data_IF_101364806010
#
_entry.id   IF_101364806010
#
_cell.length_a   1.000
_cell.length_b   1.000
_cell.length_c   1.000
_cell.angle_alpha   90.00
_cell.angle_beta   90.00
_cell.angle_gamma   90.00
#
_symmetry.space_group_name_H-M   'P 1'
#
loop_
_entity.id
_entity.type
_entity.pdbx_description
1 polymer ?
#
# COMPACT_ATOMS: atom_id res chain seq x y z
N UNK A 1 30.69 34.58 -14.05
CA UNK A 1 31.32 35.38 -15.73
C UNK A 1 29.40 35.43 -16.47
N UNK A 2 29.35 36.74 -17.39
CA UNK A 2 28.40 37.11 -17.36
C UNK A 2 28.52 36.87 -18.83
N UNK A 3 27.73 36.27 -19.86
CA UNK A 3 27.94 36.46 -21.60
C UNK A 3 26.61 37.20 -22.01
N UNK A 4 26.29 38.35 -23.08
CA UNK A 4 25.37 38.57 -23.15
C UNK A 4 25.58 39.07 -24.65
N UNK A 5 24.54 38.65 -25.79
CA UNK A 5 24.11 39.22 -27.22
C UNK A 5 22.70 39.14 -27.32
N UNK A 6 22.36 40.33 -27.57
CA UNK A 6 20.97 40.94 -27.77
C UNK A 6 20.87 41.47 -29.03
N UNK A 7 19.90 41.46 -29.86
CA UNK A 7 19.08 42.74 -30.73
C UNK A 7 18.00 43.31 -30.52
N UNK A 8 18.21 44.34 -30.73
CA UNK A 8 17.00 45.53 -30.05
C UNK A 8 16.57 46.18 -31.62
N UNK A 9 15.40 45.89 -32.09
CA UNK A 9 15.00 46.64 -33.76
C UNK A 9 13.60 46.99 -32.97
N UNK A 10 13.59 48.62 -33.60
CA UNK A 10 13.02 49.45 -32.77
C UNK A 10 12.05 49.97 -33.75
N UNK A 11 11.00 50.12 -34.62
CA UNK A 11 10.41 50.99 -35.41
C UNK A 11 10.10 52.91 -35.07
N UNK A 12 10.78 53.76 -35.51
CA UNK A 12 10.40 55.02 -35.60
C UNK A 12 9.53 55.37 -36.48
N UNK A 13 8.82 56.06 -36.00
CA UNK A 13 7.57 57.03 -37.24
C UNK A 13 7.99 57.42 -38.58
N UNK A 14 7.59 56.84 -39.62
CA UNK A 14 7.99 57.25 -40.65
C UNK A 14 8.37 56.05 -41.53
N UNK A 15 8.14 54.83 -40.62
CA UNK A 15 9.26 53.52 -41.47
C UNK A 15 10.61 53.27 -41.28
N UNK A 16 10.87 53.83 -40.39
CA UNK A 16 12.65 53.71 -39.90
C UNK A 16 12.71 52.64 -38.96
N UNK A 17 13.47 51.89 -39.43
CA UNK A 17 14.10 50.91 -38.28
C UNK A 17 15.56 51.37 -37.56
N UNK A 18 15.25 51.16 -36.25
CA UNK A 18 16.65 51.30 -35.72
C UNK A 18 17.23 50.21 -35.10
N UNK A 19 18.29 49.94 -35.49
CA UNK A 19 18.55 48.01 -34.34
C UNK A 19 19.64 48.28 -33.87
N UNK A 20 19.72 48.11 -32.84
CA UNK A 20 20.82 48.18 -31.42
C UNK A 20 21.21 46.99 -31.27
N UNK A 21 22.30 46.52 -31.47
CA UNK A 21 23.33 45.60 -30.85
C UNK A 21 24.32 45.34 -29.62
N UNK A 22 24.05 44.81 -28.77
CA UNK A 22 25.61 44.30 -28.19
C UNK A 22 27.23 44.86 -28.15
N UNK A 23 26.89 46.06 -27.32
CA UNK A 23 28.72 46.91 -27.47
C UNK A 23 29.82 45.58 -27.49
N UNK A 24 30.78 45.32 -28.18
CA UNK A 24 31.79 43.93 -28.02
C UNK A 24 32.44 44.26 -26.63
N UNK A 25 32.29 45.25 -26.31
CA UNK A 25 32.96 45.70 -24.64
C UNK A 25 32.36 44.55 -23.29
N UNK A 26 30.75 45.03 -24.26
CA UNK A 26 29.73 44.14 -22.66
C UNK A 26 29.64 42.87 -23.49
N UNK A 27 29.96 41.80 -24.69
CA UNK A 27 29.37 41.02 -24.99
C UNK A 27 30.14 39.63 -23.83
N UNK A 28 30.94 40.36 -22.98
CA UNK A 28 31.15 39.35 -22.07
C UNK A 28 32.18 40.16 -20.63
N UNK A 29 31.52 39.74 -19.77
CA UNK A 29 30.99 40.58 -18.47
C UNK A 29 32.09 39.03 -17.20
N UNK A 30 33.98 40.00 -17.02
CA UNK A 30 34.42 38.48 -15.86
C UNK A 30 34.40 39.38 -14.33
N UNK A 31 34.06 38.57 -13.78
CA UNK A 31 33.73 38.96 -12.25
C UNK A 31 32.56 39.04 -11.42
N UNK A 32 32.52 38.86 -10.25
CA UNK A 32 30.94 39.39 -9.63
C UNK A 32 30.62 40.58 -9.48
N UNK A 33 31.35 41.63 -9.75
CA UNK A 33 30.85 43.17 -9.74
C UNK A 33 31.71 43.97 -10.68
N UNK A 34 30.89 44.67 -11.74
CA UNK A 34 31.45 45.19 -13.28
C UNK A 34 30.79 46.67 -12.76
N UNK A 35 31.68 47.59 -13.41
CA UNK A 35 31.18 49.18 -13.30
C UNK A 35 31.01 49.62 -15.01
N UNK A 36 29.81 49.72 -15.10
CA UNK A 36 28.81 50.32 -16.74
C UNK A 36 29.14 51.72 -16.59
N UNK A 37 30.14 52.43 -17.14
CA UNK A 37 30.12 54.26 -17.41
C UNK A 37 29.68 54.73 -18.86
N UNK A 38 28.65 54.91 -19.01
CA UNK A 38 28.18 55.43 -20.26
C UNK A 38 27.28 56.80 -19.92
N UNK A 39 26.90 57.79 -20.92
CA UNK A 39 26.36 58.83 -21.00
C UNK A 39 25.40 58.74 -20.69
N UNK A 40 24.21 59.60 -20.90
CA UNK A 40 22.66 59.47 -20.56
C UNK A 40 22.31 59.19 -21.69
N UNK A 41 21.08 58.56 -21.74
CA UNK A 41 19.84 58.15 -23.29
C UNK A 41 21.48 57.02 -24.29
N UNK A 42 22.43 56.47 -23.49
CA UNK A 42 23.32 55.81 -24.26
C UNK A 42 22.84 53.99 -24.08
N UNK A 43 21.70 53.91 -23.14
CA UNK A 43 20.79 52.73 -23.03
C UNK A 43 21.55 51.85 -21.93
N UNK A 44 22.10 52.27 -20.72
CA UNK A 44 22.39 51.45 -19.65
C UNK A 44 21.14 51.06 -18.83
N UNK A 45 20.13 51.47 -18.66
CA UNK A 45 18.65 51.12 -18.40
C UNK A 45 18.18 49.31 -19.74
N UNK A 46 18.19 49.81 -20.52
CA UNK A 46 17.71 49.63 -21.94
C UNK A 46 18.25 47.76 -21.61
N UNK A 47 19.91 47.63 -20.95
CA UNK A 47 20.67 46.53 -21.29
C UNK A 47 20.40 45.74 -19.63
N UNK A 48 20.25 46.22 -18.77
CA UNK A 48 19.62 45.94 -17.64
C UNK A 48 17.96 45.46 -17.70
N UNK A 49 17.37 46.10 -18.36
CA UNK A 49 16.01 45.92 -18.42
C UNK A 49 15.98 44.32 -19.40
N UNK A 50 17.15 44.29 -20.20
CA UNK A 50 17.28 42.89 -21.08
C UNK A 50 18.06 41.82 -20.11
N UNK A 51 18.84 42.03 -19.93
CA UNK A 51 19.41 40.95 -18.32
C UNK A 51 18.20 40.75 -17.48
N UNK A 52 16.98 41.67 -16.88
CA UNK A 52 15.88 41.09 -15.91
C UNK A 52 14.62 40.38 -17.27
N UNK A 53 14.57 40.69 -18.06
CA UNK A 53 13.51 40.11 -18.81
C UNK A 53 14.20 38.27 -19.44
N UNK A 54 15.52 38.32 -19.39
CA UNK A 54 15.93 37.15 -19.41
C UNK A 54 15.98 36.25 -18.73
N UNK A 55 15.63 36.42 -17.20
CA UNK A 55 15.25 36.04 -15.94
C UNK A 55 14.19 36.06 -15.12
N UNK A 56 13.00 36.16 -16.35
CA UNK A 56 11.35 36.49 -16.39
C UNK A 56 11.23 37.59 -15.17
N UNK A 57 12.01 38.73 -15.53
CA UNK A 57 11.72 39.70 -14.64
C UNK A 57 10.40 40.88 -14.84
N UNK A 58 9.85 40.02 -16.14
CA UNK A 58 8.24 40.50 -16.89
C UNK A 58 7.03 39.66 -15.80
N UNK A 59 7.34 38.55 -15.59
CA UNK A 59 6.45 37.94 -15.24
C UNK A 59 6.17 37.76 -13.21
N UNK A 60 6.98 38.62 -13.04
CA UNK A 60 7.02 38.46 -11.39
C UNK A 60 5.58 38.81 -11.01
N UNK A 61 5.01 39.01 -9.98
CA UNK A 61 3.81 39.49 -9.21
C UNK A 61 3.77 40.52 -8.75
N UNK A 62 2.77 41.46 -9.17
CA UNK A 62 2.96 42.87 -8.34
C UNK A 62 3.40 43.09 -7.03
N UNK A 63 2.59 41.80 -6.22
CA UNK A 63 2.68 42.03 -4.60
C UNK A 63 4.41 41.15 -4.77
N UNK A 64 5.01 41.77 -5.78
CA UNK A 64 6.99 40.98 -5.41
C UNK A 64 7.72 42.18 -5.55
N UNK A 65 7.98 42.96 -4.03
CA UNK A 65 8.48 43.90 -3.86
C UNK A 65 10.13 43.54 -4.73
N UNK A 66 10.34 42.66 -4.96
CA UNK A 66 11.76 42.75 -5.62
C UNK A 66 12.41 43.01 -6.28
N UNK A 67 11.50 43.81 -7.83
CA UNK A 67 11.50 44.50 -8.90
C UNK A 67 10.08 45.77 -8.73
N UNK A 68 10.68 46.98 -8.85
CA UNK A 68 9.33 48.12 -8.68
C UNK A 68 8.26 48.08 -9.80
N UNK A 69 7.39 49.00 -9.82
CA UNK A 69 5.87 48.10 -10.49
C UNK A 69 6.53 49.42 -11.90
N UNK A 70 7.44 50.42 -11.83
CA UNK A 70 8.05 51.38 -12.92
C UNK A 70 8.84 50.49 -13.32
N UNK A 71 9.67 49.83 -13.18
CA UNK A 71 10.84 49.15 -13.83
C UNK A 71 10.41 47.48 -14.08
N UNK A 72 9.15 47.00 -13.60
CA UNK A 72 8.42 45.46 -14.75
C UNK A 72 7.56 46.20 -15.48
N UNK A 73 7.41 47.58 -15.08
CA UNK A 73 6.70 47.76 -16.75
C UNK A 73 7.60 48.05 -17.77
N UNK A 74 8.56 49.11 -17.09
CA UNK A 74 9.74 49.14 -18.34
C UNK A 74 10.63 47.82 -18.92
N UNK A 75 10.10 46.50 -18.66
CA UNK A 75 10.57 45.43 -18.35
C UNK A 75 9.78 44.88 -19.67
N UNK A 76 8.39 44.54 -19.54
CA UNK A 76 7.65 44.16 -19.94
C UNK A 76 7.38 45.03 -21.54
N UNK A 77 8.12 46.27 -21.18
CA UNK A 77 7.47 46.77 -22.73
C UNK A 77 8.99 46.74 -23.59
N UNK A 78 9.54 45.62 -23.39
CA UNK A 78 10.58 45.42 -23.94
C UNK A 78 10.02 44.18 -24.58
N UNK A 79 8.77 43.71 -24.56
CA UNK A 79 8.77 42.44 -24.89
C UNK A 79 7.27 42.49 -25.41
N UNK A 80 6.30 43.50 -25.13
CA UNK A 80 5.00 43.46 -25.65
C UNK A 80 4.76 44.43 -26.69
N UNK A 81 5.80 45.23 -26.31
CA UNK A 81 5.16 46.63 -28.29
C UNK A 81 5.42 45.76 -29.24
N UNK A 82 4.25 46.21 -30.15
CA UNK A 82 4.20 45.97 -31.78
C UNK A 82 5.51 46.14 -32.63
N UNK A 83 5.78 47.46 -32.13
CA UNK A 83 7.07 48.32 -33.08
C UNK A 83 8.05 47.93 -32.21
N UNK A 84 8.14 46.88 -31.55
CA UNK A 84 9.88 46.71 -31.10
C UNK A 84 9.85 45.11 -31.40
N UNK A 85 11.11 44.83 -31.56
CA UNK A 85 11.76 43.36 -31.31
C UNK A 85 12.57 42.91 -30.94
N UNK A 86 12.78 42.03 -29.82
CA UNK A 86 14.10 42.14 -28.89
C UNK A 86 14.36 40.43 -29.04
N UNK A 87 15.41 40.44 -29.35
CA UNK A 87 16.15 39.05 -29.53
C UNK A 87 17.36 38.82 -28.36
N UNK A 88 17.43 37.63 -27.49
CA UNK A 88 18.82 37.48 -26.63
C UNK A 88 19.47 36.12 -26.44
N UNK A 89 20.50 36.56 -26.05
CA UNK A 89 21.29 35.13 -25.49
C UNK A 89 22.35 35.46 -24.40
N UNK A 90 21.56 35.31 -23.18
CA UNK A 90 22.69 35.56 -21.80
C UNK A 90 22.82 33.92 -21.07
N UNK A 91 24.07 34.33 -21.18
CA UNK A 91 24.62 33.01 -20.18
C UNK A 91 25.45 33.75 -19.00
N UNK A 92 24.75 32.97 -17.98
CA UNK A 92 25.41 32.96 -16.59
C UNK A 92 25.93 32.18 -15.91
N UNK A 93 27.54 32.26 -15.69
CA UNK A 93 28.02 31.18 -15.04
C UNK A 93 28.49 31.49 -13.98
N UNK A 94 28.66 30.43 -12.98
CA UNK A 94 28.91 30.44 -11.54
C UNK A 94 30.74 30.86 -11.63
N UNK A 95 31.15 31.05 -10.40
CA UNK A 95 32.51 31.37 -10.45
C UNK A 95 33.11 29.78 -10.33
N UNK A 96 32.41 28.40 -9.97
CA UNK A 96 33.26 27.44 -10.23
C UNK A 96 32.85 26.58 -11.60
N UNK A 97 31.96 27.43 -12.25
CA UNK A 97 32.06 26.79 -13.47
C UNK A 97 30.76 25.42 -13.42
N UNK A 98 30.24 25.15 -12.32
CA UNK A 98 29.40 24.07 -12.19
C UNK A 98 27.60 24.28 -12.25
N UNK A 99 27.39 25.61 -12.04
CA UNK A 99 26.27 26.09 -12.35
C UNK A 99 26.21 27.32 -13.64
N UNK A 100 25.72 26.83 -14.73
CA UNK A 100 25.37 27.65 -15.76
C UNK A 100 23.82 27.90 -16.13
N UNK A 101 23.41 28.81 -16.30
CA UNK A 101 22.53 29.43 -16.25
C UNK A 101 21.79 30.31 -18.10
N UNK A 102 21.57 29.58 -18.65
CA UNK A 102 21.18 29.78 -20.24
C UNK A 102 19.87 30.39 -20.80
N UNK A 103 19.63 31.44 -20.91
CA UNK A 103 18.28 32.18 -21.16
C UNK A 103 18.33 32.80 -22.74
N UNK A 104 17.91 32.19 -23.27
CA UNK A 104 17.46 32.56 -25.02
C UNK A 104 15.78 33.18 -25.25
N UNK A 105 15.70 33.89 -26.15
CA UNK A 105 14.51 34.52 -26.76
C UNK A 105 15.04 34.67 -28.24
N UNK A 106 14.60 33.43 -28.95
CA UNK A 106 14.81 33.56 -30.59
C UNK A 106 13.93 34.20 -31.25
N UNK A 107 12.78 33.79 -30.76
CA UNK A 107 11.83 34.34 -31.70
C UNK A 107 11.74 35.77 -31.56
N UNK A 108 11.41 36.64 -32.80
CA UNK A 108 11.76 37.84 -32.47
C UNK A 108 10.04 38.24 -32.07
N UNK A 109 8.80 37.74 -32.51
CA UNK A 109 7.46 38.17 -32.26
C UNK A 109 6.74 37.40 -31.32
N UNK A 110 7.40 36.37 -30.09
CA UNK A 110 7.22 35.40 -29.69
C UNK A 110 7.76 36.22 -28.02
N UNK A 111 6.73 36.40 -27.09
CA UNK A 111 6.97 36.80 -25.74
C UNK A 111 7.93 35.38 -25.14
N UNK A 112 8.00 33.86 -25.88
CA UNK A 112 8.39 33.03 -25.10
C UNK A 112 9.78 33.20 -24.83
N UNK A 113 10.34 33.08 -23.47
CA UNK A 113 11.72 33.09 -23.24
C UNK A 113 11.97 31.60 -22.24
N UNK A 114 13.35 31.26 -23.07
CA UNK A 114 13.69 30.07 -22.78
C UNK A 114 14.87 30.04 -21.72
N UNK A 115 14.68 29.42 -20.66
CA UNK A 115 15.83 29.47 -19.71
C UNK A 115 16.03 28.01 -18.97
N UNK A 116 17.22 27.87 -19.25
CA UNK A 116 17.93 26.20 -19.06
C UNK A 116 18.90 26.82 -18.12
N UNK A 117 18.84 25.80 -17.17
CA UNK A 117 19.94 25.69 -16.16
C UNK A 117 20.76 24.46 -16.38
N UNK A 118 22.26 24.34 -16.33
CA UNK A 118 23.38 23.29 -16.59
C UNK A 118 24.18 22.92 -15.40
N UNK A 119 23.59 21.81 -14.97
CA UNK A 119 24.17 21.81 -13.06
C UNK A 119 25.40 20.37 -13.63
N UNK A 120 26.59 20.24 -13.09
CA UNK A 120 27.34 19.59 -13.74
C UNK A 120 27.52 18.68 -15.23
N UNK A 121 26.89 19.33 -15.92
CA UNK A 121 27.05 19.46 -17.80
C UNK A 121 25.48 18.41 -17.95
N UNK A 122 24.65 18.43 -16.72
CA UNK A 122 23.60 17.97 -17.04
C UNK A 122 22.62 19.30 -16.73
N UNK A 123 21.48 19.50 -18.74
CA UNK A 123 20.82 20.24 -18.52
C UNK A 123 19.42 19.75 -18.30
N UNK A 124 18.71 21.35 -17.80
CA UNK A 124 17.59 20.98 -17.11
C UNK A 124 16.30 22.15 -17.76
N UNK A 125 15.52 22.18 -18.66
CA UNK A 125 14.83 23.47 -18.69
C UNK A 125 14.08 24.13 -17.41
N UNK A 126 13.98 25.20 -17.54
CA UNK A 126 13.47 25.66 -15.81
C UNK A 126 12.37 27.00 -16.57
N UNK A 127 11.29 26.31 -16.22
CA UNK A 127 10.19 26.76 -16.01
C UNK A 127 9.97 27.96 -15.07
N UNK A 128 9.32 29.38 -15.42
CA UNK A 128 8.96 30.57 -14.51
C UNK A 128 8.60 30.23 -12.91
N UNK A 129 7.48 29.12 -13.06
CA UNK A 129 7.85 28.40 -11.49
C UNK A 129 8.97 28.25 -10.37
N UNK A 130 9.65 27.12 -11.57
CA UNK A 130 10.93 26.43 -10.53
C UNK A 130 11.87 27.88 -10.53
N UNK A 131 11.81 28.40 -11.79
CA UNK A 131 13.48 30.06 -11.49
C UNK A 131 13.00 30.61 -10.35
N UNK A 132 11.17 30.74 -10.41
CA UNK A 132 10.92 31.80 -8.81
C UNK A 132 11.44 30.97 -8.00
N UNK A 133 11.28 29.57 -7.34
CA UNK A 133 11.46 28.94 -5.93
C UNK A 133 13.51 29.05 -5.82
N UNK A 134 13.83 28.52 -6.83
CA UNK A 134 15.55 28.00 -6.93
C UNK A 134 15.87 29.61 -6.62
N UNK A 135 15.60 30.52 -7.53
CA UNK A 135 16.64 31.71 -7.99
C UNK A 135 15.80 33.03 -7.39
N UNK A 136 16.37 34.04 -6.45
CA UNK A 136 16.05 35.38 -6.31
C UNK A 136 16.87 36.27 -7.33
N UNK A 137 15.90 36.79 -7.91
CA UNK A 137 16.08 37.65 -8.99
C UNK A 137 15.96 39.27 -8.36
N UNK A 138 16.93 40.30 -8.75
CA UNK A 138 17.03 40.97 -7.27
C UNK A 138 17.13 42.17 -8.78
N UNK A 139 16.44 43.36 -8.66
CA UNK A 139 16.70 44.61 -9.67
C UNK A 139 15.86 45.75 -9.03
N UNK A 140 16.85 46.47 -8.79
CA UNK A 140 16.31 47.90 -8.27
C UNK A 140 17.29 48.83 -9.13
N UNK A 141 17.02 50.06 -9.32
CA UNK A 141 17.07 51.31 -9.09
C UNK A 141 16.94 52.43 -8.47
N UNK A 142 17.66 52.42 -7.23
CA UNK A 142 18.02 53.35 -5.55
C UNK A 142 17.69 54.28 -6.60
N UNK A 143 16.74 55.20 -5.64
CA UNK A 143 16.82 56.44 -5.56
C UNK A 143 18.37 57.13 -3.96
N UNK A 144 18.26 56.03 -3.37
CA UNK A 144 19.39 56.63 -2.81
C UNK A 144 20.11 54.80 -2.15
N UNK A 145 21.26 55.33 -3.10
CA UNK A 145 22.49 53.61 -3.24
C UNK A 145 23.05 53.11 -1.87
N UNK A 146 22.88 54.35 -1.18
CA UNK A 146 23.99 54.39 0.18
C UNK A 146 22.90 53.41 1.24
N UNK A 147 21.90 53.94 1.25
CA UNK A 147 21.31 53.26 2.22
C UNK A 147 19.90 51.91 1.87
N UNK A 148 20.16 51.49 0.30
CA UNK A 148 19.89 50.06 -0.31
C UNK A 148 20.66 49.42 -0.27
N UNK A 149 21.96 49.17 -0.29
CA UNK A 149 22.65 48.45 0.00
C UNK A 149 22.89 47.49 1.22
N UNK A 150 22.47 47.99 2.25
CA UNK A 150 22.37 47.61 3.69
C UNK A 150 20.95 46.89 3.58
N UNK A 151 19.98 47.42 3.17
CA UNK A 151 18.37 46.46 2.99
C UNK A 151 18.42 45.45 1.90
N UNK A 152 18.97 45.32 0.91
CA UNK A 152 19.34 43.76 0.18
C UNK A 152 20.39 43.06 0.67
N UNK A 153 21.37 43.69 1.71
CA UNK A 153 21.98 42.61 2.56
C UNK A 153 21.04 41.51 3.82
N UNK A 154 20.34 43.05 4.36
CA UNK A 154 19.02 42.18 5.20
C UNK A 154 18.48 41.47 4.55
N UNK A 155 17.69 41.79 3.21
CA UNK A 155 17.20 40.35 2.71
C UNK A 155 17.75 39.37 2.23
N UNK A 156 18.81 39.28 2.08
CA UNK A 156 19.44 38.13 1.55
C UNK A 156 19.73 37.66 2.90
N UNK A 157 20.11 38.02 3.83
CA UNK A 157 20.18 37.76 5.35
C UNK A 157 18.87 36.93 5.75
N UNK A 158 17.84 37.42 5.80
CA UNK A 158 16.75 36.89 6.11
C UNK A 158 16.12 35.34 4.98
N UNK A 159 16.64 35.70 4.05
CA UNK A 159 16.34 34.63 2.90
C UNK A 159 17.39 33.41 3.38
N UNK A 160 18.58 33.26 3.23
CA UNK A 160 19.97 32.54 3.88
C UNK A 160 18.79 32.06 5.51
N UNK A 161 18.73 32.87 6.67
CA UNK A 161 17.82 32.16 7.83
C UNK A 161 16.75 31.46 7.62
N UNK A 162 15.56 31.79 6.40
CA UNK A 162 14.57 30.94 5.84
C UNK A 162 15.06 29.77 5.37
N UNK A 163 15.86 29.34 4.61
CA UNK A 163 16.81 28.00 4.22
C UNK A 163 17.27 27.85 5.01
N UNK A 164 18.05 28.37 6.25
CA UNK A 164 18.59 27.79 7.68
C UNK A 164 17.75 26.50 8.06
N UNK A 165 16.43 27.74 9.16
CA UNK A 165 15.27 27.10 9.54
C UNK A 165 14.60 26.19 8.75
N UNK A 166 14.53 25.78 7.12
CA UNK A 166 14.05 25.01 6.44
C UNK A 166 15.14 23.60 7.05
N UNK A 167 16.48 23.77 6.70
CA UNK A 167 17.35 23.05 7.23
C UNK A 167 17.13 22.12 8.38
N UNK A 168 16.97 23.00 9.50
CA UNK A 168 16.87 22.72 11.14
C UNK A 168 15.29 22.39 11.11
N UNK A 169 14.52 22.29 10.22
CA UNK A 169 13.08 21.17 10.78
C UNK A 169 13.15 20.25 9.89
N UNK A 170 13.80 20.28 8.72
CA UNK A 170 14.45 18.73 8.35
C UNK A 170 14.80 17.80 9.12
N UNK A 171 16.46 18.31 9.55
CA UNK A 171 17.02 17.55 10.79
C UNK A 171 16.06 17.08 11.48
N UNK A 172 15.53 18.08 11.91
CA UNK A 172 14.44 17.45 13.35
C UNK A 172 13.96 16.55 12.89
N UNK A 173 12.82 16.66 11.72
CA UNK A 173 12.04 15.46 10.95
C UNK A 173 13.32 14.41 10.94
N UNK A 174 14.05 14.07 10.35
CA UNK A 174 14.84 13.05 10.09
C UNK A 174 15.53 12.42 11.86
N UNK A 175 15.72 13.22 12.81
CA UNK A 175 16.00 13.09 14.38
C UNK A 175 14.24 12.31 14.76
N UNK A 176 13.41 12.46 14.57
CA UNK A 176 11.83 12.06 14.80
C UNK A 176 12.01 10.43 13.92
N UNK A 177 11.92 10.64 12.74
CA UNK A 177 11.87 9.38 12.13
C UNK A 177 13.14 8.38 12.71
N UNK A 178 14.38 9.18 13.38
CA UNK A 178 15.38 7.93 13.48
C UNK A 178 14.95 7.17 14.61
N UNK A 179 14.81 8.11 15.74
CA UNK A 179 13.81 7.82 16.95
C UNK A 179 13.06 6.79 17.11
N UNK A 180 11.82 7.40 15.98
CA UNK A 180 10.66 6.32 15.60
C UNK A 180 11.13 4.80 15.43
N UNK A 181 12.14 4.41 14.49
CA UNK A 181 12.73 3.64 14.04
C UNK A 181 13.29 3.12 15.37
N UNK A 182 14.34 3.39 16.31
CA UNK A 182 15.02 3.32 17.50
C UNK A 182 13.59 2.66 18.66
N UNK A 183 12.73 3.37 18.49
CA UNK A 183 11.73 2.78 19.34
C UNK A 183 10.69 1.92 19.01
N UNK A 184 10.70 1.89 17.84
CA UNK A 184 9.75 0.77 17.22
C UNK A 184 10.71 -0.94 17.17
N UNK A 185 12.14 -1.04 17.57
CA UNK A 185 12.33 -1.74 17.94
C UNK A 185 12.43 -1.61 19.37
N UNK A 186 11.46 -2.33 20.07
CA UNK A 186 11.37 -2.72 21.57
C UNK A 186 11.71 -4.17 21.51
N UNK A 187 12.88 -4.27 22.26
CA UNK A 187 13.56 -5.07 22.17
C UNK A 187 13.11 -6.44 23.07
N UNK A 188 12.72 -5.62 24.23
CA UNK A 188 11.56 -5.96 25.49
C UNK A 188 10.44 -6.57 24.67
N UNK A 189 9.81 -5.81 24.13
CA UNK A 189 8.19 -6.38 23.20
C UNK A 189 8.29 -7.43 22.16
N UNK A 190 9.54 -7.41 21.16
CA UNK A 190 9.79 -8.59 20.77
C UNK A 190 10.44 -10.11 21.68
N UNK A 191 10.75 -9.96 22.95
CA UNK A 191 11.21 -10.91 23.48
C UNK A 191 9.77 -11.52 24.36
N UNK A 192 9.20 -10.57 24.43
CA UNK A 192 7.51 -10.86 24.84
C UNK A 192 6.59 -11.44 23.99
N UNK A 193 6.70 -10.60 22.75
CA UNK A 193 6.01 -11.37 21.62
C UNK A 193 6.01 -13.09 21.22
N UNK A 194 7.47 -12.97 21.32
CA UNK A 194 8.40 -14.75 20.95
C UNK A 194 7.95 -15.84 22.53
N UNK A 195 7.72 -14.49 23.64
CA UNK A 195 7.40 -15.79 24.51
C UNK A 195 6.11 -16.38 24.53
N UNK A 196 5.47 -15.54 24.32
CA UNK A 196 3.75 -15.05 23.94
C UNK A 196 3.60 -16.58 23.03
N UNK A 197 4.34 -16.26 21.15
CA UNK A 197 4.52 -17.45 20.75
C UNK A 197 4.82 -18.44 21.14
N UNK A 198 5.57 -18.57 22.03
CA UNK A 198 5.92 -20.39 22.24
C UNK A 198 5.17 -20.82 23.35
N UNK A 199 4.55 -19.88 24.64
CA UNK A 199 3.14 -20.37 25.27
C UNK A 199 1.76 -20.91 23.75
N UNK A 200 1.70 -20.22 23.32
CA UNK A 200 0.52 -20.60 22.40
C UNK A 200 0.83 -21.80 21.51
N UNK A 201 1.88 -22.43 20.98
CA UNK A 201 2.46 -23.56 20.54
C UNK A 201 2.09 -24.52 21.42
N UNK A 202 2.88 -24.26 22.85
CA UNK A 202 2.67 -25.46 23.62
C UNK A 202 1.13 -25.41 23.99
N UNK A 203 0.16 -24.41 24.17
CA UNK A 203 -1.45 -24.56 24.27
C UNK A 203 -1.90 -25.09 23.36
N UNK A 204 -1.43 -25.03 22.03
CA UNK A 204 -1.72 -25.45 20.54
C UNK A 204 -1.26 -27.57 20.57
N UNK A 205 -0.40 -27.32 21.27
CA UNK A 205 0.07 -29.47 21.08
C UNK A 205 -0.90 -29.91 22.30
N UNK A 206 -0.93 -28.87 23.91
CA UNK A 206 -1.71 -29.94 24.53
C UNK A 206 -3.04 -29.80 23.92
N UNK A 207 -4.03 -28.96 23.33
CA UNK A 207 -5.20 -29.13 22.31
C UNK A 207 -5.67 -29.90 21.78
N UNK A 208 -4.04 -30.20 21.18
CA UNK A 208 -4.24 -31.60 19.79
C UNK A 208 -4.30 -32.91 20.63
N UNK A 209 -3.81 -33.00 21.92
CA UNK A 209 -3.37 -34.14 22.82
C UNK A 209 -4.88 -34.25 23.42
N UNK A 210 -5.38 -33.45 24.21
CA UNK A 210 -7.22 -33.52 24.49
C UNK A 210 -7.98 -33.88 23.39
N UNK A 211 -8.08 -33.19 22.14
CA UNK A 211 -8.64 -33.70 20.87
C UNK A 211 -8.50 -35.23 20.97
N UNK A 212 -7.34 -35.83 20.52
CA UNK A 212 -7.40 -36.72 20.64
C UNK A 212 -7.49 -38.14 21.53
N UNK A 213 -7.42 -37.46 22.88
CA UNK A 213 -7.85 -37.88 23.90
C UNK A 213 -9.34 -38.72 24.48
N UNK A 214 -10.32 -37.20 23.37
CA UNK A 214 -11.87 -37.04 23.56
C UNK A 214 -12.54 -37.74 22.53
N UNK A 215 -11.27 -38.04 21.30
CA UNK A 215 -11.99 -38.87 20.28
C UNK A 215 -11.86 -40.35 20.83
N UNK A 216 -10.64 -41.04 21.26
CA UNK A 216 -10.39 -42.28 21.82
C UNK A 216 -12.18 -42.50 23.23
N UNK A 217 -12.17 -41.04 23.86
CA UNK A 217 -13.65 -41.79 24.84
C UNK A 217 -14.63 -41.65 24.14
N UNK A 218 -15.28 -40.82 22.98
CA UNK A 218 -15.83 -40.89 21.80
C UNK A 218 -16.15 -42.55 21.34
N UNK A 219 -14.91 -42.68 20.84
CA UNK A 219 -15.27 -44.12 20.38
C UNK A 219 -14.95 -45.28 21.36
N UNK A 220 -15.17 -45.11 22.04
CA UNK A 220 -15.62 -46.09 23.17
C UNK A 220 -16.62 -46.16 23.84
N UNK A 221 -17.51 -44.48 24.16
CA UNK A 221 -18.49 -44.86 23.89
C UNK A 221 -19.39 -45.12 23.12
N UNK A 222 -19.60 -44.79 21.69
CA UNK A 222 -20.41 -45.29 20.89
C UNK A 222 -20.20 -47.24 20.53
N UNK A 223 -19.16 -47.63 21.04
CA UNK A 223 -18.51 -49.29 20.76
C UNK A 223 -19.69 -49.49 22.20
N UNK A 224 -19.76 -48.97 23.69
CA UNK A 224 -20.65 -49.12 24.72
C UNK A 224 -22.58 -49.22 24.09
N UNK A 225 -22.79 -48.27 23.77
CA UNK A 225 -24.00 -47.51 23.50
C UNK A 225 -24.42 -49.09 22.36
N UNK A 226 -23.68 -49.02 20.67
CA UNK A 226 -23.57 -50.19 20.11
C UNK A 226 -24.38 -51.27 21.24
N UNK A 227 -23.09 -51.62 22.22
CA UNK A 227 -23.64 -53.41 22.45
C UNK A 227 -24.76 -53.37 23.63
N UNK A 228 -24.93 -51.96 24.44
CA UNK A 228 -26.10 -52.11 25.10
C UNK A 228 -27.68 -52.32 24.01
N UNK A 229 -28.06 -51.41 22.94
CA UNK A 229 -28.75 -51.53 22.55
C UNK A 229 -28.88 -52.91 21.25
N UNK A 230 -27.14 -53.28 21.17
CA UNK A 230 -27.81 -55.36 21.28
C UNK A 230 -28.02 -56.10 21.87
N UNK A 231 -27.84 -55.53 23.45
CA UNK A 231 -28.55 -56.59 24.35
C UNK A 231 -29.73 -56.49 24.17
N UNK A 232 -30.02 -55.17 24.28
CA UNK A 232 -31.54 -55.05 24.29
C UNK A 232 -32.47 -55.49 22.64
N UNK A 233 -31.71 -55.88 21.88
CA UNK A 233 -32.47 -55.93 20.47
C UNK A 233 -31.97 -57.62 20.57
N UNK A 234 -31.35 -58.13 21.31
CA UNK A 234 -31.69 -59.58 22.02
C UNK A 234 -32.98 -60.38 22.69
N UNK A 235 -32.87 -59.14 23.79
CA UNK A 235 -34.15 -59.33 24.69
C UNK A 235 -35.07 -59.25 23.98
N UNK A 236 -35.58 -58.34 23.31
CA UNK A 236 -36.79 -58.03 22.70
C UNK A 236 -36.44 -59.54 21.36
N UNK A 237 -35.97 -60.05 20.96
CA UNK A 237 -36.38 -60.71 19.90
C UNK A 237 -36.48 -62.35 20.67
N UNK A 238 -35.74 -62.42 21.91
CA UNK A 238 -36.13 -63.65 22.75
C UNK A 238 -37.50 -63.79 23.42
N UNK A 239 -38.15 -62.18 23.56
CA UNK A 239 -39.58 -62.12 24.34
C UNK A 239 -40.68 -62.26 23.31
N UNK A 240 -40.26 -61.53 21.93
CA UNK A 240 -41.03 -61.98 20.78
C UNK A 240 -41.24 -63.46 20.34
N UNK A 241 -39.93 -64.19 20.66
CA UNK A 241 -40.05 -65.71 19.61
C UNK A 241 -40.83 -66.62 21.08
N UNK A 242 -40.78 -66.39 22.33
CA UNK A 242 -41.46 -66.66 23.29
C UNK A 242 -43.09 -66.64 23.32
N UNK A 243 -43.27 -64.98 23.07
CA UNK A 243 -44.68 -65.09 22.27
C UNK A 243 -45.05 -65.44 21.32
N UNK A 244 -44.76 -65.70 20.23
CA UNK A 244 -44.75 -66.58 19.25
C UNK A 244 -44.66 -68.34 19.90
N UNK A 245 -44.20 -68.70 20.14
CA UNK A 245 -44.15 -70.09 20.55
C UNK A 245 -45.87 -70.54 21.65
N UNK A 246 -45.48 -69.43 22.90
CA UNK A 246 -47.02 -69.54 23.85
C UNK A 246 -47.64 -69.21 22.67
N UNK A 247 -48.09 -68.37 21.23
CA UNK A 247 -49.36 -68.51 20.60
C UNK A 247 -49.08 -69.41 19.83
N UNK A 248 -48.40 -70.52 19.71
CA UNK A 248 -48.13 -72.07 18.83
C UNK A 248 -48.81 -73.02 19.89
N UNK A 249 -48.57 -73.01 21.31
CA UNK A 249 -49.04 -73.83 22.26
C UNK A 249 -50.59 -73.28 22.07
N UNK A 250 -50.85 -72.44 22.46
CA UNK A 250 -52.33 -72.01 22.38
C UNK A 250 -53.17 -72.47 21.07
N UNK A 251 -52.58 -72.49 19.97
CA UNK A 251 -52.96 -72.87 18.86
C UNK A 251 -53.02 -74.44 18.61
N UNK A 252 -52.18 -75.19 19.37
CA UNK A 252 -52.02 -77.13 19.73
C UNK A 252 -53.41 -77.57 20.25
N UNK A 253 -53.79 -76.44 21.28
CA UNK A 253 -55.04 -76.49 22.11
C UNK A 253 -56.48 -76.34 21.35
N UNK A 254 -56.26 -75.62 20.02
CA UNK A 254 -57.81 -75.51 19.76
C UNK A 254 -57.56 -76.39 18.60
N UNK A 255 -57.62 -77.39 17.80
CA UNK A 255 -57.66 -78.23 16.98
C UNK A 255 -59.20 -78.49 16.93
N UNK A 256 -60.09 -76.71 16.46
CA UNK A 256 -61.38 -77.25 15.38
C UNK A 256 -61.82 -76.18 15.00
N UNK A 257 -61.20 -75.64 14.07
CA UNK A 257 -61.63 -74.48 12.85
C UNK A 257 -60.37 -73.52 12.03
N UNK A 258 -60.44 -75.18 11.03
CA UNK A 258 -59.34 -74.60 10.38
C UNK A 258 -59.68 -74.31 9.03
N UNK A 259 -59.00 -73.80 8.48
CA UNK A 259 -59.23 -72.89 7.09
C UNK A 259 -58.93 -71.59 6.48
N UNK A 260 -59.98 -70.75 7.66
CA UNK A 260 -59.72 -69.23 7.09
C UNK A 260 -58.72 -68.22 8.62
N UNK A 261 -58.52 -68.74 9.61
CA UNK A 261 -57.58 -68.18 10.61
C UNK A 261 -56.64 -68.30 9.98
N UNK A 262 -56.06 -69.55 9.65
CA UNK A 262 -54.84 -69.92 9.20
C UNK A 262 -53.77 -69.47 8.10
N UNK A 263 -54.43 -68.51 7.17
CA UNK A 263 -54.08 -67.52 6.21
C UNK A 263 -53.75 -65.87 7.23
N UNK A 264 -54.57 -65.86 7.60
CA UNK A 264 -54.16 -64.48 8.73
C UNK A 264 -52.92 -64.65 9.26
N UNK A 265 -53.01 -65.99 10.46
CA UNK A 265 -51.39 -65.93 11.05
C UNK A 265 -50.38 -66.13 10.50
N UNK A 266 -50.66 -67.03 9.07
CA UNK A 266 -49.00 -67.14 8.54
C UNK A 266 -48.97 -65.66 7.98
N UNK A 267 -49.57 -64.98 6.94
CA UNK A 267 -49.40 -64.08 6.93
C UNK A 267 -48.47 -63.00 8.14
N UNK A 268 -49.40 -63.08 9.03
CA UNK A 268 -48.68 -62.01 10.26
C UNK A 268 -47.24 -63.04 10.41
N UNK A 269 -46.65 -64.15 10.78
CA UNK A 269 -45.79 -64.93 11.02
C UNK A 269 -44.46 -64.43 9.70
N UNK A 270 -45.38 -64.80 8.83
CA UNK A 270 -43.62 -63.97 7.66
C UNK A 270 -43.81 -62.35 7.86
N UNK A 271 -44.47 -61.53 8.27
CA UNK A 271 -44.52 -60.45 8.57
C UNK A 271 -43.79 -60.32 9.62
N UNK A 272 -43.58 -61.20 10.89
CA UNK A 272 -42.65 -61.09 12.02
C UNK A 272 -42.02 -62.14 11.48
N UNK A 273 -41.72 -62.78 10.79
CA UNK A 273 -40.69 -63.57 10.08
C UNK A 273 -39.56 -62.49 9.54
N UNK A 274 -39.87 -61.86 8.85
CA UNK A 274 -39.34 -60.43 7.95
C UNK A 274 -39.25 -59.56 9.01
N UNK A 275 -39.66 -59.47 9.95
CA UNK A 275 -38.20 -58.44 10.83
C UNK A 275 -37.60 -58.94 12.08
N UNK A 276 -37.68 -60.47 11.77
CA UNK A 276 -36.21 -60.74 12.49
C UNK A 276 -35.50 -61.29 11.21
N UNK A 277 -36.06 -61.05 10.16
CA UNK A 277 -34.62 -61.89 8.84
C UNK A 277 -33.57 -60.15 9.20
N UNK A 278 -34.63 -59.38 9.15
CA UNK A 278 -33.97 -57.51 9.17
C UNK A 278 -32.99 -56.64 10.28
N UNK A 279 -33.67 -57.74 11.23
CA UNK A 279 -33.13 -58.08 12.49
C UNK A 279 -31.50 -58.77 12.54
N UNK A 280 -31.07 -60.01 11.94
CA UNK A 280 -30.29 -61.00 11.48
C UNK A 280 -29.59 -59.96 10.80
N UNK A 281 -29.74 -59.38 9.37
CA UNK A 281 -28.95 -58.80 8.55
C UNK A 281 -28.37 -57.60 9.39
N UNK A 282 -28.81 -56.51 10.11
CA UNK A 282 -28.70 -55.82 10.89
C UNK A 282 -27.34 -56.49 11.93
N UNK A 283 -27.82 -57.33 12.78
CA UNK A 283 -26.53 -58.06 13.39
C UNK A 283 -25.68 -58.62 12.80
N UNK A 284 -25.87 -58.76 11.89
CA UNK A 284 -24.19 -59.17 10.63
C UNK A 284 -23.36 -58.28 10.73
N UNK A 285 -24.00 -56.96 10.00
CA UNK A 285 -23.48 -55.97 9.71
C UNK A 285 -22.93 -55.38 11.08
N UNK A 286 -23.30 -55.23 12.12
CA UNK A 286 -22.78 -54.68 13.61
C UNK A 286 -21.63 -55.45 13.98
N UNK A 287 -21.85 -57.39 13.89
CA UNK A 287 -20.60 -57.86 14.22
C UNK A 287 -19.95 -57.75 13.34
N UNK A 288 -19.56 -57.83 12.09
CA UNK A 288 -18.75 -57.27 11.48
C UNK A 288 -17.98 -56.39 11.54
N UNK A 289 -18.87 -55.10 12.13
CA UNK A 289 -17.45 -54.06 12.85
C UNK A 289 -17.29 -53.99 13.43
N UNK A 290 -17.51 -55.04 14.68
CA UNK A 290 -16.80 -55.21 16.23
C UNK A 290 -16.35 -55.85 15.75
N UNK A 291 -16.18 -56.57 15.12
CA UNK A 291 -14.55 -58.01 15.09
C UNK A 291 -13.36 -57.16 14.26
N UNK A 292 -13.81 -56.09 13.42
CA UNK A 292 -12.46 -55.53 12.62
C UNK A 292 -12.06 -54.03 13.64
N UNK A 293 -12.44 -54.06 15.22
CA UNK A 293 -12.16 -53.27 15.62
C UNK A 293 -11.68 -53.67 17.38
N UNK A 294 -12.19 -54.68 17.27
CA UNK A 294 -11.39 -55.48 18.65
C UNK A 294 -10.22 -56.63 18.75
N UNK A 295 -10.16 -56.89 17.33
CA UNK A 295 -8.70 -57.67 17.24
C UNK A 295 -7.52 -56.96 16.58
N UNK A 296 -7.87 -55.63 16.81
CA UNK A 296 -7.04 -54.82 16.15
C UNK A 296 -6.16 -53.96 18.13
N UNK A 297 -6.99 -54.28 19.18
CA UNK A 297 -6.71 -53.88 20.89
C UNK A 297 -7.52 -54.59 21.11
N UNK A 298 -6.02 -55.27 21.93
CA UNK A 298 -5.56 -56.41 23.71
C UNK A 298 -6.90 -55.37 24.71
N UNK A 299 -8.00 -55.61 24.15
CA UNK A 299 -8.56 -55.19 25.88
C UNK A 299 -9.22 -56.25 26.41
N UNK A 300 -8.81 -56.78 27.20
CA UNK A 300 -9.20 -58.06 28.17
C UNK A 300 -10.60 -57.84 29.08
N UNK A 301 -11.19 -56.53 28.62
CA UNK A 301 -12.35 -56.42 29.52
C UNK A 301 -13.54 -56.63 28.91
N UNK A 302 -13.26 -56.75 27.74
CA UNK A 302 -14.54 -56.47 26.30
C UNK A 302 -14.74 -58.09 25.92
N UNK A 303 -13.91 -59.21 26.10
CA UNK A 303 -13.88 -60.22 26.04
C UNK A 303 -14.89 -61.54 26.41
N UNK A 304 -15.53 -61.43 27.26
CA UNK A 304 -16.37 -61.78 27.72
C UNK A 304 -17.35 -61.55 27.11
N UNK A 305 -17.88 -60.28 26.87
CA UNK A 305 -18.93 -59.87 26.23
C UNK A 305 -18.83 -60.10 25.04
N UNK A 306 -18.01 -60.16 23.77
CA UNK A 306 -17.56 -60.59 22.92
C UNK A 306 -17.79 -61.90 22.76
N UNK A 307 -17.02 -62.94 23.87
CA UNK A 307 -17.30 -64.57 23.60
C UNK A 307 -18.76 -64.80 24.16
N UNK A 308 -19.48 -64.11 25.10
CA UNK A 308 -21.22 -64.26 25.36
C UNK A 308 -21.88 -64.08 23.73
N UNK A 309 -21.94 -63.09 23.02
CA UNK A 309 -22.30 -62.79 21.71
C UNK A 309 -21.93 -64.17 20.47
N UNK A 310 -20.88 -64.59 20.72
CA UNK A 310 -20.71 -65.08 19.76
C UNK A 310 -21.39 -66.77 20.03
N UNK A 311 -21.55 -66.95 21.56
CA UNK A 311 -22.94 -67.77 22.04
C UNK A 311 -24.11 -67.44 22.05
N UNK A 312 -24.55 -66.66 21.87
CA UNK A 312 -25.74 -65.99 21.42
C UNK A 312 -26.01 -66.01 19.86
N UNK A 313 -25.16 -65.87 19.09
CA UNK A 313 -25.50 -65.94 17.04
C UNK A 313 -25.60 -67.64 17.02
N UNK A 314 -24.44 -68.76 17.93
CA UNK A 314 -25.06 -70.04 17.63
C UNK A 314 -26.02 -70.64 18.29
N UNK A 315 -26.74 -70.33 19.42
CA UNK A 315 -27.80 -70.26 19.82
C UNK A 315 -28.99 -70.16 19.28
N UNK A 316 -29.04 -69.06 18.27
CA UNK A 316 -29.50 -68.47 16.95
C UNK A 316 -30.07 -69.03 15.54
N UNK A 317 -29.02 -70.23 15.21
CA UNK A 317 -29.15 -71.26 14.42
C UNK A 317 -29.85 -72.51 14.91
#
# INVERSE_FOLDING_TARGET
MLEIEYELIRQEGNGHERIFHTDDKLKKIEGNATYIKAPNARGKSTLLNILALSLYGDRLDESDSRISESLRSDIEYLSSRKNQICTFNVKFTSKDGKIELISTKKNAISNDIEVKEIINGKERYLPFHKFREEYFLVYDIPEDPLNRIPEILSEVKNQQYRYHKKIQDFIRYLGEIKSEIANSRDEDEIIRTKTSISEYEDKKLNFKRSIDEIREQIRILESFLALREFERYVEFSFSLNESIENKGKIKSNRKKTAKTFNTRYENKRKHIKGKIDKIKMNISDLTYNLNNLFFKRDSREIEPHVEYLKILTWRAL
#
